data_IF_780243153539
#
_entry.id   IF_780243153539
#
_cell.length_a   1.000
_cell.length_b   1.000
_cell.length_c   1.000
_cell.angle_alpha   90.00
_cell.angle_beta   90.00
_cell.angle_gamma   90.00
#
_symmetry.space_group_name_H-M   'P 1'
#
loop_
_entity.id
_entity.type
_entity.pdbx_description
1 polymer ?
2 polymer ?
3 water ?
#
loop_
_entity_poly.entity_id
_entity_poly.type
_entity_poly.pdbx_seq_one_letter_code
_entity_poly.pdbx_strand_id
1 'polydeoxyribonucleotide' '(DT)(DG)(DC)(DA)(DT)(DA)(DT)(DC)(DA)(DA)(DT)(DT)(DT)(DG)(DT)(DT)(DG)(DC)(DA)(DC)(DC)' ?
#
# COMPACT_ATOMS: atom_id res chain seq x y z
N UNK C 1 -5.14 -8.03 11.38
CA UNK C 1 -4.13 -7.24 12.13
C UNK C 1 -4.36 -5.73 11.99
N UNK C 2 -4.39 -5.02 13.13
CA UNK C 2 -4.51 -3.55 13.18
C UNK C 2 -3.17 -2.86 13.46
N UNK C 3 -3.18 -1.53 13.45
CA UNK C 3 -1.97 -0.76 13.72
C UNK C 3 -1.30 -1.25 15.01
N UNK C 4 -2.05 -1.25 16.09
CA UNK C 4 -1.54 -1.71 17.38
C UNK C 4 -0.82 -3.03 17.32
N UNK C 5 -1.49 -4.04 16.75
CA UNK C 5 -0.99 -5.41 16.67
C UNK C 5 0.30 -5.45 15.89
N UNK C 6 0.32 -4.69 14.80
CA UNK C 6 1.50 -4.51 13.96
C UNK C 6 2.64 -3.92 14.81
N UNK C 7 2.35 -2.82 15.50
CA UNK C 7 3.32 -2.20 16.42
C UNK C 7 3.93 -3.23 17.39
N UNK C 8 3.05 -4.01 18.03
CA UNK C 8 3.48 -5.12 18.89
C UNK C 8 4.49 -6.06 18.21
N UNK C 9 4.10 -6.61 17.06
CA UNK C 9 4.96 -7.52 16.31
C UNK C 9 6.31 -6.92 15.93
N UNK C 10 6.29 -5.62 15.64
CA UNK C 10 7.45 -4.89 15.16
C UNK C 10 8.46 -4.67 16.29
N UNK C 11 7.96 -4.14 17.41
CA UNK C 11 8.79 -3.86 18.58
C UNK C 11 9.70 -5.05 18.80
N UNK C 12 9.15 -6.23 18.55
CA UNK C 12 9.82 -7.51 18.76
C UNK C 12 10.91 -7.85 17.74
N UNK C 13 10.62 -7.68 16.45
CA UNK C 13 11.59 -8.06 15.41
C UNK C 13 12.82 -7.16 15.40
N UNK C 14 12.61 -5.87 15.68
CA UNK C 14 13.68 -4.86 15.62
C UNK C 14 14.20 -4.56 17.00
N UNK C 15 13.29 -4.67 17.97
CA UNK C 15 13.56 -4.54 19.42
C UNK C 15 13.57 -3.09 19.89
N UNK C 16 12.37 -2.56 20.10
CA UNK C 16 12.13 -1.20 20.61
C UNK C 16 10.87 -1.23 21.51
N UNK C 17 10.29 -0.05 21.80
CA UNK C 17 9.06 0.04 22.59
C UNK C 17 7.81 0.16 21.74
N UNK C 18 6.67 -0.25 22.32
CA UNK C 18 5.33 -0.01 21.75
C UNK C 18 5.12 1.48 21.43
N UNK C 19 5.26 2.35 22.43
CA UNK C 19 5.23 3.79 22.20
C UNK C 19 6.20 4.22 21.07
N UNK C 20 7.38 3.59 21.06
CA UNK C 20 8.48 3.90 20.15
C UNK C 20 8.12 3.48 18.74
N UNK C 21 7.97 2.16 18.57
CA UNK C 21 7.59 1.56 17.31
C UNK C 21 6.35 2.20 16.72
N UNK C 22 5.38 2.52 17.58
CA UNK C 22 4.21 3.22 17.13
C UNK C 22 4.64 4.57 16.54
N UNK C 23 5.31 5.38 17.35
CA UNK C 23 5.77 6.68 16.87
C UNK C 23 6.45 6.59 15.49
N UNK C 24 7.29 5.57 15.31
CA UNK C 24 8.06 5.44 14.09
C UNK C 24 7.19 5.00 12.90
N UNK C 25 6.37 3.97 13.09
CA UNK C 25 5.51 3.51 12.00
C UNK C 25 4.65 4.67 11.48
N UNK C 26 4.05 5.40 12.42
CA UNK C 26 3.27 6.63 12.16
C UNK C 26 4.03 7.65 11.32
N UNK C 27 5.19 8.07 11.80
CA UNK C 27 6.07 8.95 11.02
C UNK C 27 6.09 8.52 9.56
N UNK C 28 6.30 7.23 9.32
CA UNK C 28 6.39 6.67 7.98
C UNK C 28 5.06 6.75 7.22
N UNK C 29 3.97 6.41 7.90
CA UNK C 29 2.64 6.44 7.27
C UNK C 29 2.23 7.83 6.85
N UNK C 30 2.48 8.81 7.72
CA UNK C 30 2.15 10.21 7.45
C UNK C 30 3.06 10.80 6.34
N UNK C 31 4.34 10.42 6.38
CA UNK C 31 5.29 10.77 5.33
C UNK C 31 4.94 10.18 3.97
N UNK C 32 4.51 8.92 3.95
CA UNK C 32 4.07 8.28 2.71
C UNK C 32 2.94 9.13 2.06
N UNK C 33 1.88 9.36 2.84
CA UNK C 33 0.72 10.14 2.44
C UNK C 33 1.11 11.53 1.91
N UNK C 34 1.92 12.26 2.69
CA UNK C 34 2.44 13.57 2.30
C UNK C 34 3.15 13.52 0.95
N UNK C 35 4.05 12.56 0.77
CA UNK C 35 4.84 12.47 -0.46
C UNK C 35 3.92 12.24 -1.68
N UNK C 36 3.03 11.27 -1.55
CA UNK C 36 2.10 10.89 -2.61
C UNK C 36 1.20 12.05 -3.01
N UNK C 37 0.63 12.72 -2.01
CA UNK C 37 -0.18 13.92 -2.19
C UNK C 37 0.58 15.05 -2.84
N UNK C 38 1.87 15.15 -2.54
CA UNK C 38 2.69 16.24 -3.06
C UNK C 38 3.26 15.87 -4.43
N UNK C 39 2.69 14.81 -5.02
CA UNK C 39 3.07 14.37 -6.34
C UNK C 39 4.28 13.47 -6.41
N UNK C 40 4.74 12.92 -5.29
CA UNK C 40 5.90 12.04 -5.33
C UNK C 40 5.50 10.58 -5.33
N UNK C 41 6.30 9.75 -5.99
CA UNK C 41 6.17 8.30 -5.91
C UNK C 41 6.94 7.81 -4.68
N UNK C 42 6.28 7.14 -3.75
CA UNK C 42 7.00 6.46 -2.68
C UNK C 42 7.38 5.04 -3.14
N UNK C 43 8.67 4.76 -3.16
CA UNK C 43 9.17 3.44 -3.53
C UNK C 43 9.71 2.68 -2.32
N UNK C 44 9.33 1.42 -2.21
CA UNK C 44 9.86 0.57 -1.16
C UNK C 44 10.19 -0.78 -1.78
N UNK C 45 11.45 -0.95 -2.14
CA UNK C 45 11.88 -2.12 -2.89
C UNK C 45 11.44 -3.44 -2.23
N UNK C 46 10.76 -4.27 -3.03
CA UNK C 46 10.27 -5.56 -2.58
C UNK C 46 8.86 -5.52 -2.08
N UNK C 47 8.49 -4.47 -1.36
CA UNK C 47 7.15 -4.37 -0.79
C UNK C 47 6.20 -3.81 -1.88
N UNK C 48 6.62 -2.70 -2.50
CA UNK C 48 5.83 -2.02 -3.50
C UNK C 48 5.99 -0.51 -3.52
N UNK C 49 5.31 0.15 -4.45
CA UNK C 49 5.29 1.60 -4.52
C UNK C 49 3.89 2.22 -4.29
N UNK C 50 3.89 3.49 -3.92
CA UNK C 50 2.69 4.29 -3.82
C UNK C 50 2.83 5.49 -4.76
N UNK C 51 1.73 5.84 -5.42
CA UNK C 51 1.71 7.04 -6.27
C UNK C 51 0.31 7.57 -6.35
N UNK C 52 0.22 8.81 -6.76
CA UNK C 52 -1.04 9.44 -6.98
C UNK C 52 -1.29 9.26 -8.48
N UNK C 53 -2.52 8.98 -8.86
CA UNK C 53 -2.84 8.79 -10.27
C UNK C 53 -3.96 9.68 -10.69
N UNK C 54 -3.83 10.27 -11.88
CA UNK C 54 -4.86 11.15 -12.43
C UNK C 54 -5.99 10.30 -12.92
N UNK C 55 -7.20 10.85 -12.75
CA UNK C 55 -8.42 10.21 -13.23
C UNK C 55 -9.23 11.23 -14.03
N UNK C 56 -9.52 10.88 -15.28
CA UNK C 56 -10.29 11.73 -16.19
C UNK C 56 -11.76 11.80 -15.77
N UNK C 57 -12.45 12.88 -16.16
CA UNK C 57 -13.91 12.92 -16.01
C UNK C 57 -14.48 11.68 -16.74
N UNK C 58 -15.54 11.09 -16.19
CA UNK C 58 -16.19 10.00 -16.89
C UNK C 58 -17.68 10.04 -16.66
N UNK C 59 -18.42 9.57 -17.64
CA UNK C 59 -19.86 9.58 -17.50
C UNK C 59 -20.34 8.47 -16.56
N UNK C 60 -21.24 8.81 -15.66
CA UNK C 60 -21.91 7.85 -14.81
C UNK C 60 -23.40 8.00 -14.95
N UNK C 61 -24.14 7.41 -14.00
CA UNK C 61 -25.60 7.43 -14.05
C UNK C 61 -26.18 7.41 -12.65
N UNK C 62 -27.12 8.33 -12.41
CA UNK C 62 -27.92 8.42 -11.20
C UNK C 62 -28.76 7.15 -11.08
N UNK C 63 -28.57 6.35 -10.03
CA UNK C 63 -29.39 5.15 -9.86
C UNK C 63 -30.82 5.51 -9.47
N UNK C 64 -31.01 6.73 -8.96
CA UNK C 64 -32.35 7.18 -8.54
C UNK C 64 -33.12 7.78 -9.69
N UNK C 65 -32.56 8.80 -10.32
CA UNK C 65 -33.27 9.47 -11.41
C UNK C 65 -33.03 8.81 -12.75
N UNK C 66 -32.02 7.93 -12.81
CA UNK C 66 -31.64 7.25 -14.06
C UNK C 66 -30.99 8.16 -15.14
N UNK C 67 -30.81 9.44 -14.81
CA UNK C 67 -30.17 10.39 -15.70
C UNK C 67 -28.69 10.10 -15.89
N UNK C 68 -28.17 10.40 -17.08
CA UNK C 68 -26.73 10.41 -17.26
C UNK C 68 -26.15 11.61 -16.52
N UNK C 69 -24.97 11.44 -15.94
CA UNK C 69 -24.23 12.54 -15.33
C UNK C 69 -22.71 12.45 -15.56
N UNK C 70 -21.95 13.50 -15.23
CA UNK C 70 -20.49 13.44 -15.36
C UNK C 70 -19.76 13.35 -14.01
N UNK C 71 -18.95 12.32 -13.84
CA UNK C 71 -18.09 12.23 -12.68
C UNK C 71 -16.84 13.04 -12.98
N UNK C 72 -16.62 14.11 -12.22
CA UNK C 72 -15.51 15.02 -12.52
C UNK C 72 -14.17 14.33 -12.37
N UNK C 73 -13.17 14.82 -13.07
CA UNK C 73 -11.81 14.33 -12.96
C UNK C 73 -11.32 14.36 -11.52
N UNK C 74 -10.45 13.43 -11.14
CA UNK C 74 -9.86 13.50 -9.81
C UNK C 74 -8.45 12.94 -9.78
N UNK C 75 -7.85 12.86 -8.58
CA UNK C 75 -6.60 12.17 -8.34
C UNK C 75 -6.82 11.13 -7.26
N UNK C 76 -6.29 9.94 -7.49
CA UNK C 76 -6.36 8.89 -6.48
C UNK C 76 -4.98 8.36 -6.02
N UNK C 77 -4.85 8.04 -4.74
CA UNK C 77 -3.66 7.31 -4.31
C UNK C 77 -3.74 5.92 -4.93
N UNK C 78 -2.58 5.38 -5.33
CA UNK C 78 -2.46 4.06 -5.94
C UNK C 78 -1.28 3.30 -5.37
N UNK C 79 -1.45 1.98 -5.19
CA UNK C 79 -0.37 1.10 -4.75
C UNK C 79 0.00 0.04 -5.82
N UNK C 80 1.29 -0.30 -5.97
CA UNK C 80 1.69 -1.39 -6.85
C UNK C 80 2.61 -2.32 -6.07
N UNK C 81 2.14 -3.55 -5.84
CA UNK C 81 2.88 -4.48 -4.98
C UNK C 81 4.20 -4.87 -5.63
N UNK C 82 5.29 -4.84 -4.87
CA UNK C 82 6.59 -5.25 -5.37
C UNK C 82 6.69 -6.77 -5.45
N UNK C 83 7.74 -7.27 -6.10
CA UNK C 83 7.87 -8.69 -6.41
C UNK C 83 7.84 -9.66 -5.22
N UNK C 84 8.58 -9.35 -4.16
CA UNK C 84 8.57 -10.16 -2.94
C UNK C 84 7.17 -10.27 -2.36
N UNK C 85 6.44 -9.16 -2.32
CA UNK C 85 5.07 -9.16 -1.79
C UNK C 85 4.16 -10.09 -2.63
N UNK C 86 4.16 -9.91 -3.95
CA UNK C 86 3.36 -10.74 -4.84
C UNK C 86 3.64 -12.25 -4.70
N UNK C 87 4.92 -12.57 -4.51
CA UNK C 87 5.34 -13.95 -4.46
C UNK C 87 5.10 -14.62 -3.12
N UNK C 88 4.95 -13.85 -2.06
CA UNK C 88 4.51 -14.42 -0.79
C UNK C 88 3.01 -14.65 -0.78
N UNK C 89 2.27 -13.82 -1.51
CA UNK C 89 0.82 -13.98 -1.58
C UNK C 89 0.50 -15.15 -2.51
N UNK C 90 1.26 -15.26 -3.60
CA UNK C 90 1.14 -16.38 -4.52
C UNK C 90 2.52 -16.94 -4.89
N UNK C 91 3.00 -17.87 -4.06
CA UNK C 91 4.25 -18.59 -4.31
C UNK C 91 4.28 -19.21 -5.72
N UNK C 92 5.29 -18.85 -6.50
CA UNK C 92 5.45 -19.40 -7.86
C UNK C 92 5.74 -20.91 -7.85
N UNK D 1 10.68 9.21 -3.75
CA UNK D 1 11.18 8.74 -2.43
C UNK D 1 11.44 7.22 -2.43
N UNK D 2 12.48 6.80 -1.71
CA UNK D 2 12.80 5.39 -1.51
C UNK D 2 12.84 5.07 -0.02
N UNK D 3 12.94 3.77 0.27
CA UNK D 3 13.03 3.26 1.64
C UNK D 3 14.03 4.08 2.44
N UNK D 4 15.26 4.16 1.92
CA UNK D 4 16.32 4.93 2.55
C UNK D 4 15.93 6.37 2.84
N UNK D 5 15.34 7.03 1.83
CA UNK D 5 14.94 8.44 1.96
C UNK D 5 13.82 8.57 2.97
N UNK D 6 12.91 7.60 2.91
CA UNK D 6 11.85 7.45 3.90
C UNK D 6 12.45 7.20 5.29
N UNK D 7 13.46 6.32 5.34
CA UNK D 7 14.17 6.07 6.60
C UNK D 7 14.72 7.38 7.15
N UNK D 8 15.48 8.10 6.32
CA UNK D 8 16.12 9.36 6.77
C UNK D 8 15.09 10.30 7.35
N UNK D 9 14.01 10.50 6.62
CA UNK D 9 12.91 11.39 7.00
C UNK D 9 12.20 10.93 8.26
N UNK D 10 12.03 9.61 8.38
CA UNK D 10 11.35 9.00 9.52
C UNK D 10 12.16 9.11 10.82
N UNK D 11 13.45 8.84 10.72
CA UNK D 11 14.35 8.90 11.89
C UNK D 11 14.14 10.20 12.66
N UNK D 12 13.95 11.28 11.90
CA UNK D 12 13.84 12.62 12.44
C UNK D 12 12.50 12.87 13.15
N UNK D 13 11.40 12.68 12.42
CA UNK D 13 10.05 12.97 12.91
C UNK D 13 9.72 12.33 14.27
N UNK D 14 10.07 11.05 14.45
CA UNK D 14 9.72 10.30 15.67
C UNK D 14 10.85 10.31 16.72
N UNK D 15 12.03 10.77 16.27
CA UNK D 15 13.27 10.80 17.07
C UNK D 15 13.93 9.42 17.33
N UNK D 16 14.50 8.83 16.26
CA UNK D 16 15.36 7.62 16.39
C UNK D 16 16.65 7.71 15.53
N UNK D 17 17.31 6.55 15.34
CA UNK D 17 18.52 6.44 14.51
C UNK D 17 18.16 5.96 13.12
N UNK D 18 19.08 6.11 12.17
CA UNK D 18 18.88 5.62 10.78
C UNK D 18 18.95 4.09 10.68
N UNK D 19 19.87 3.47 11.43
CA UNK D 19 19.94 2.01 11.53
C UNK D 19 18.71 1.46 12.27
N UNK D 20 18.27 2.23 13.27
CA UNK D 20 17.09 1.93 14.09
C UNK D 20 15.81 2.01 13.26
N UNK D 21 15.41 3.22 12.87
CA UNK D 21 14.19 3.44 12.08
C UNK D 21 14.04 2.44 10.94
N UNK D 22 15.13 2.22 10.20
CA UNK D 22 15.15 1.26 9.10
C UNK D 22 14.69 -0.11 9.58
N UNK D 23 15.38 -0.64 10.59
CA UNK D 23 15.05 -1.94 11.16
C UNK D 23 13.57 -2.02 11.56
N UNK D 24 13.03 -0.92 12.09
CA UNK D 24 11.62 -0.82 12.46
C UNK D 24 10.73 -0.87 11.22
N UNK D 25 10.94 0.07 10.30
CA UNK D 25 10.16 0.13 9.09
C UNK D 25 10.16 -1.24 8.38
N UNK D 26 11.34 -1.86 8.33
CA UNK D 26 11.51 -3.19 7.76
C UNK D 26 10.59 -4.19 8.45
N UNK D 27 10.73 -4.31 9.76
CA UNK D 27 9.88 -5.20 10.56
C UNK D 27 8.42 -5.09 10.09
N UNK D 28 7.90 -3.86 10.10
CA UNK D 28 6.52 -3.60 9.72
C UNK D 28 6.19 -4.08 8.31
N UNK D 29 7.14 -3.95 7.36
CA UNK D 29 6.85 -4.25 5.97
C UNK D 29 6.79 -5.77 5.76
N UNK D 30 7.66 -6.48 6.46
CA UNK D 30 7.73 -7.93 6.44
C UNK D 30 6.49 -8.52 7.08
N UNK D 31 6.08 -7.94 8.21
CA UNK D 31 4.90 -8.36 8.93
C UNK D 31 3.62 -8.14 8.09
N UNK D 32 3.51 -6.96 7.49
CA UNK D 32 2.35 -6.69 6.64
C UNK D 32 2.25 -7.80 5.59
N UNK D 33 3.34 -8.03 4.88
CA UNK D 33 3.39 -9.04 3.82
C UNK D 33 3.02 -10.41 4.39
N UNK D 34 3.67 -10.80 5.48
CA UNK D 34 3.39 -12.07 6.13
C UNK D 34 1.92 -12.23 6.51
N UNK D 35 1.36 -11.17 7.05
CA UNK D 35 -0.01 -11.24 7.52
C UNK D 35 -0.96 -11.45 6.32
N UNK D 36 -0.81 -10.56 5.32
CA UNK D 36 -1.65 -10.54 4.13
C UNK D 36 -1.60 -11.91 3.46
N UNK D 37 -0.39 -12.45 3.28
CA UNK D 37 -0.20 -13.81 2.79
C UNK D 37 -1.03 -14.88 3.54
N UNK D 38 -0.92 -14.93 4.85
CA UNK D 38 -1.61 -15.98 5.59
C UNK D 38 -3.12 -15.76 5.59
N UNK D 39 -3.57 -14.76 4.85
CA UNK D 39 -4.98 -14.42 4.79
C UNK D 39 -5.44 -13.41 5.82
N UNK D 40 -4.49 -12.73 6.48
CA UNK D 40 -4.80 -11.70 7.47
C UNK D 40 -4.88 -10.32 6.84
N UNK D 41 -6.05 -9.69 6.91
CA UNK D 41 -6.21 -8.31 6.46
C UNK D 41 -5.56 -7.25 7.38
N UNK D 42 -4.57 -6.52 6.88
CA UNK D 42 -3.93 -5.50 7.71
C UNK D 42 -4.61 -4.15 7.55
N UNK D 43 -5.18 -3.65 8.66
CA UNK D 43 -5.93 -2.40 8.63
C UNK D 43 -5.25 -1.38 9.52
N UNK D 44 -4.57 -0.42 8.90
CA UNK D 44 -3.93 0.68 9.63
C UNK D 44 -4.76 1.95 9.64
N UNK D 45 -5.18 2.33 10.85
CA UNK D 45 -5.97 3.55 11.10
C UNK D 45 -5.31 4.80 10.52
N UNK D 46 -6.12 5.55 9.78
CA UNK D 46 -5.67 6.77 9.13
C UNK D 46 -4.65 6.57 8.02
N UNK D 47 -4.76 5.47 7.29
CA UNK D 47 -3.89 5.20 6.15
C UNK D 47 -4.60 4.32 5.12
N UNK D 48 -4.93 3.10 5.52
CA UNK D 48 -5.59 2.17 4.63
C UNK D 48 -5.35 0.74 5.01
N UNK D 49 -5.87 -0.15 4.19
CA UNK D 49 -5.78 -1.54 4.50
C UNK D 49 -5.16 -2.34 3.38
N UNK D 50 -4.49 -3.42 3.77
CA UNK D 50 -3.92 -4.39 2.84
C UNK D 50 -4.64 -5.75 3.01
N UNK D 51 -4.89 -6.41 1.89
CA UNK D 51 -5.49 -7.73 1.89
C UNK D 51 -5.09 -8.42 0.62
N UNK D 52 -5.35 -9.71 0.60
CA UNK D 52 -5.05 -10.66 -0.45
C UNK D 52 -6.37 -10.89 -1.17
N UNK D 53 -6.34 -10.90 -2.51
CA UNK D 53 -7.56 -11.04 -3.30
C UNK D 53 -7.47 -12.18 -4.30
N UNK D 54 -8.54 -12.97 -4.42
CA UNK D 54 -8.63 -14.03 -5.44
C UNK D 54 -8.83 -13.47 -6.85
N UNK D 55 -8.14 -14.08 -7.80
CA UNK D 55 -8.26 -13.76 -9.20
C UNK D 55 -8.56 -15.07 -9.92
N UNK D 56 -9.66 -15.12 -10.66
CA UNK D 56 -9.93 -16.28 -11.49
C UNK D 56 -8.91 -16.35 -12.65
N UNK D 57 -8.80 -17.54 -13.23
CA UNK D 57 -8.11 -17.76 -14.47
C UNK D 57 -8.69 -16.84 -15.53
N UNK D 58 -7.86 -16.44 -16.49
CA UNK D 58 -8.33 -15.53 -17.54
C UNK D 58 -7.54 -15.68 -18.82
N UNK D 59 -8.08 -15.14 -19.91
CA UNK D 59 -7.47 -15.26 -21.23
C UNK D 59 -6.30 -14.31 -21.40
N UNK D 60 -5.24 -14.82 -22.01
CA UNK D 60 -4.15 -14.00 -22.45
C UNK D 60 -3.69 -14.47 -23.81
N UNK D 61 -2.60 -13.92 -24.30
CA UNK D 61 -2.05 -14.33 -25.57
C UNK D 61 -0.53 -14.25 -25.47
N UNK D 62 0.13 -15.31 -25.87
CA UNK D 62 1.59 -15.36 -25.98
C UNK D 62 2.11 -14.38 -27.02
N UNK D 63 2.87 -13.38 -26.61
CA UNK D 63 3.29 -12.36 -27.59
C UNK D 63 4.35 -12.94 -28.54
N UNK D 64 5.01 -14.02 -28.10
CA UNK D 64 5.97 -14.75 -28.91
C UNK D 64 5.26 -15.58 -29.95
N UNK D 65 4.48 -16.57 -29.52
CA UNK D 65 3.87 -17.52 -30.45
C UNK D 65 2.50 -17.04 -30.96
N UNK D 66 2.03 -15.93 -30.38
CA UNK D 66 0.72 -15.34 -30.66
C UNK D 66 -0.41 -16.34 -30.35
N UNK D 67 -0.09 -17.37 -29.60
CA UNK D 67 -1.10 -18.35 -29.25
C UNK D 67 -1.91 -17.85 -28.06
N UNK D 68 -3.22 -18.02 -28.17
CA UNK D 68 -4.10 -17.78 -27.05
C UNK D 68 -3.57 -18.66 -25.94
N UNK D 69 -3.69 -18.20 -24.70
CA UNK D 69 -3.33 -19.04 -23.55
C UNK D 69 -4.21 -18.66 -22.34
N UNK D 70 -4.19 -19.53 -21.29
CA UNK D 70 -4.90 -19.26 -20.03
C UNK D 70 -3.93 -18.83 -18.95
N UNK D 71 -4.16 -17.65 -18.41
CA UNK D 71 -3.43 -17.22 -17.24
C UNK D 71 -4.10 -17.85 -16.00
N UNK D 72 -3.36 -18.67 -15.25
CA UNK D 72 -3.95 -19.38 -14.10
C UNK D 72 -4.52 -18.46 -13.03
N UNK D 73 -5.49 -19.00 -12.31
CA UNK D 73 -6.04 -18.37 -11.12
C UNK D 73 -4.90 -18.06 -10.13
N UNK D 74 -5.03 -16.97 -9.41
CA UNK D 74 -4.00 -16.57 -8.46
C UNK D 74 -4.59 -15.72 -7.35
N UNK D 75 -3.72 -15.26 -6.47
CA UNK D 75 -4.09 -14.33 -5.42
C UNK D 75 -3.11 -13.19 -5.54
N UNK D 76 -3.60 -11.97 -5.33
CA UNK D 76 -2.79 -10.75 -5.44
C UNK D 76 -2.98 -9.83 -4.21
N UNK D 77 -1.91 -9.17 -3.76
CA UNK D 77 -2.04 -8.17 -2.69
C UNK D 77 -2.83 -6.91 -3.17
N UNK D 78 -3.74 -6.44 -2.33
CA UNK D 78 -4.54 -5.25 -2.66
C UNK D 78 -4.46 -4.23 -1.56
N UNK D 79 -4.48 -2.96 -1.94
CA UNK D 79 -4.41 -1.88 -0.99
C UNK D 79 -5.68 -1.07 -1.15
N UNK D 80 -6.21 -0.66 -0.02
CA UNK D 80 -7.39 0.12 0.02
C UNK D 80 -7.12 1.38 0.86
N UNK D 81 -6.73 2.46 0.20
CA UNK D 81 -6.46 3.74 0.89
C UNK D 81 -7.68 4.22 1.68
N UNK D 82 -7.47 4.66 2.91
CA UNK D 82 -8.58 5.21 3.70
C UNK D 82 -8.97 6.65 3.36
N UNK D 83 -10.08 7.12 3.91
CA UNK D 83 -10.60 8.48 3.68
C UNK D 83 -9.58 9.61 3.82
N UNK D 84 -8.77 9.56 4.87
CA UNK D 84 -7.75 10.58 5.09
C UNK D 84 -6.82 10.66 3.89
N UNK D 85 -6.26 9.51 3.50
CA UNK D 85 -5.32 9.44 2.38
C UNK D 85 -5.96 10.01 1.09
N UNK D 86 -7.14 9.52 0.73
CA UNK D 86 -7.88 10.00 -0.42
C UNK D 86 -8.16 11.52 -0.41
N UNK D 87 -8.52 12.05 0.76
CA UNK D 87 -8.84 13.46 0.87
C UNK D 87 -7.61 14.35 0.76
N UNK D 88 -6.46 13.85 1.23
CA UNK D 88 -5.22 14.58 1.10
C UNK D 88 -4.79 14.60 -0.37
N UNK D 89 -4.91 13.45 -1.03
CA UNK D 89 -4.57 13.34 -2.46
C UNK D 89 -5.49 14.21 -3.33
N UNK D 90 -6.76 14.27 -2.93
CA UNK D 90 -7.82 14.94 -3.63
C UNK D 90 -8.72 15.67 -2.63
N UNK D 91 -8.31 16.87 -2.19
CA UNK D 91 -9.16 17.64 -1.27
C UNK D 91 -10.64 17.65 -1.72
N UNK D 92 -11.57 17.34 -0.80
CA UNK D 92 -13.01 17.20 -1.10
C UNK D 92 -13.66 18.42 -1.78
#
# INVERSE_FOLDING_TARGET
MNKGELVDAVAEKASVTKKQADAVLTAALETIIEAVSSGDKVTLVGFGSFESRERKAREGRNPKTNEKMEIPATRVPAFSAGKLFREKVAPPKA
MNKGELVDAVAEKASVTKKQADAVLTAALETIIEAVSSGDKVTLVGFGSFESRERKAREGRNPKTNEKMEIPATRVPAFSAGKLFREKVAPPKA
#
